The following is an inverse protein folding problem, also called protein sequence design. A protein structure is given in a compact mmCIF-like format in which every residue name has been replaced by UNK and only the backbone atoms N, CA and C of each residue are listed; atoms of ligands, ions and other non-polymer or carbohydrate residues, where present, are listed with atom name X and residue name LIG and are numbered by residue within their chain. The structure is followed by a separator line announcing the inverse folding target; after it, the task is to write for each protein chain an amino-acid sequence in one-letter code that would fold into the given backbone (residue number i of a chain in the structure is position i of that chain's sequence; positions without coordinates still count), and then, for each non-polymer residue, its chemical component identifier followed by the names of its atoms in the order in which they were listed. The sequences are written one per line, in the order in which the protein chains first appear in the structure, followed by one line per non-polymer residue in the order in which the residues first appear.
data_IF_853185714432
#
_entry.id   IF_853185714432
#
_cell.length_a   1.000
_cell.length_b   1.000
_cell.length_c   1.000
_cell.angle_alpha   90.00
_cell.angle_beta   90.00
_cell.angle_gamma   90.00
#
_symmetry.space_group_name_H-M   'P 1'
#
loop_
_entity.id
_entity.type
_entity.pdbx_description
1 polymer ?
#
# COMPACT_ATOMS: atom_id res chain seq x y z
N UNK A 1 -26.14 2.29 -5.31
CA UNK A 1 -24.82 2.43 -6.23
C UNK A 1 -23.52 1.35 -5.95
N UNK A 2 -22.86 1.74 -7.30
CA UNK A 2 -21.41 1.06 -7.10
C UNK A 2 -20.90 2.55 -7.49
N UNK A 3 -19.23 2.33 -6.38
CA UNK A 3 -18.51 3.44 -6.48
C UNK A 3 -17.42 2.83 -7.27
N UNK A 4 -17.00 3.88 -8.34
CA UNK A 4 -16.24 3.18 -9.38
C UNK A 4 -14.64 3.59 -8.78
N UNK A 5 -13.58 2.86 -8.58
CA UNK A 5 -12.64 3.06 -7.79
C UNK A 5 -11.84 4.17 -8.48
N UNK A 6 -11.87 3.95 -10.13
CA UNK A 6 -10.42 4.92 -11.04
C UNK A 6 -11.61 6.45 -10.73
N UNK A 7 -13.11 6.35 -10.43
CA UNK A 7 -13.10 8.04 -10.38
C UNK A 7 -12.98 8.11 -8.93
N UNK A 8 -12.31 7.88 -7.80
CA UNK A 8 -12.32 8.50 -6.50
C UNK A 8 -12.24 7.12 -5.87
N UNK A 9 -10.59 7.13 -5.53
CA UNK A 9 -10.35 6.33 -4.58
C UNK A 9 -10.63 6.12 -3.17
N UNK A 10 -10.95 7.34 -2.96
CA UNK A 10 -11.16 7.44 -1.20
C UNK A 10 -12.88 7.13 -0.63
N UNK A 11 -13.52 7.75 -2.07
CA UNK A 11 -14.48 6.81 -1.49
C UNK A 11 -15.45 5.37 -1.85
N UNK A 12 -14.05 5.26 -2.52
CA UNK A 12 -14.51 3.52 -3.00
C UNK A 12 -13.66 2.52 -1.77
N UNK A 13 -12.56 2.92 -1.03
CA UNK A 13 -12.30 2.89 0.33
C UNK A 13 -13.24 2.55 1.18
N UNK A 14 -13.77 4.12 1.45
CA UNK A 14 -15.17 3.98 2.51
C UNK A 14 -16.18 3.02 2.13
N UNK A 15 -16.80 2.58 0.72
CA UNK A 15 -17.53 1.85 0.00
C UNK A 15 -17.12 0.57 0.59
N UNK A 16 -15.53 0.37 1.17
CA UNK A 16 -15.37 -1.53 0.87
C UNK A 16 -15.38 -1.35 2.90
N UNK A 17 -15.29 -0.06 3.15
CA UNK A 17 -15.00 -0.19 5.02
C UNK A 17 -16.65 -0.16 5.05
N UNK A 18 -17.63 0.26 4.18
CA UNK A 18 -19.33 -0.01 4.83
C UNK A 18 -19.42 -1.45 4.65
N UNK A 19 -19.00 -1.90 2.72
CA UNK A 19 -19.27 -3.51 3.20
C UNK A 19 -18.76 -4.30 4.12
N UNK A 20 -17.85 -4.17 4.99
CA UNK A 20 -17.47 -5.41 5.77
C UNK A 20 -17.71 -4.10 7.54
N UNK A 21 -18.56 -3.19 7.64
CA UNK A 21 -18.81 -2.68 8.61
C UNK A 21 -20.47 -2.62 8.57
N UNK A 22 -21.15 -2.07 10.09
CA UNK A 22 -22.09 -1.77 10.05
C UNK A 22 -22.65 -0.14 9.60
N UNK A 23 -24.25 -0.50 9.40
CA UNK A 23 -24.78 0.79 7.98
C UNK A 23 -24.64 2.20 9.24
N UNK A 24 -24.02 2.10 10.40
CA UNK A 24 -23.83 3.26 11.62
C UNK A 24 -22.59 3.76 10.56
N UNK A 25 -21.40 3.28 10.21
CA UNK A 25 -20.19 3.63 9.43
C UNK A 25 -20.50 4.36 8.02
N UNK A 26 -21.64 4.29 7.75
CA UNK A 26 -21.73 4.45 5.92
C UNK A 26 -22.02 6.17 5.96
N UNK A 27 -23.07 6.30 6.85
CA UNK A 27 -22.61 7.95 6.67
C UNK A 27 -21.72 8.90 7.11
N UNK A 28 -21.49 8.44 8.27
CA UNK A 28 -19.74 9.16 8.60
C UNK A 28 -18.96 8.59 7.43
N UNK A 29 -18.99 8.14 7.23
CA UNK A 29 -18.14 7.44 5.30
C UNK A 29 -18.42 8.77 4.71
N UNK A 30 -19.46 9.08 4.31
CA UNK A 30 -20.13 9.45 3.03
C UNK A 30 -19.88 10.92 3.72
N UNK A 31 -20.21 11.23 4.87
CA UNK A 31 -19.39 12.72 5.52
C UNK A 31 -18.11 13.02 5.07
N UNK A 32 -17.09 12.28 5.14
CA UNK A 32 -15.91 12.17 5.11
C UNK A 32 -15.17 12.16 3.52
N UNK A 33 -16.11 11.26 2.53
CA UNK A 33 -16.04 11.54 1.32
C UNK A 33 -16.40 12.63 0.73
N UNK A 34 -17.02 13.74 1.18
CA UNK A 34 -17.50 14.78 0.62
C UNK A 34 -16.05 16.06 0.78
N UNK A 35 -15.20 15.49 1.77
CA UNK A 35 -13.54 16.52 1.42
C UNK A 35 -13.24 16.25 0.30
N UNK A 36 -13.33 15.18 -0.66
CA UNK A 36 -12.89 14.93 -2.08
C UNK A 36 -11.25 15.22 -1.33
N UNK A 37 -10.20 14.18 -1.49
CA UNK A 37 -8.72 13.90 -1.27
C UNK A 37 -8.39 13.50 -1.82
N UNK A 38 -7.35 13.45 -3.00
CA UNK A 38 -7.04 13.01 -3.92
C UNK A 38 -5.53 11.79 -3.21
N UNK A 39 -5.47 10.92 -4.19
CA UNK A 39 -4.41 10.04 -3.53
C UNK A 39 -3.10 10.60 -3.57
N UNK A 40 -2.67 11.63 -4.11
CA UNK A 40 -1.28 12.16 -4.12
C UNK A 40 -1.39 13.02 -2.91
N UNK A 41 -2.66 13.77 -2.23
CA UNK A 41 -2.51 14.37 -0.93
C UNK A 41 -2.87 13.77 0.12
N UNK A 42 -3.35 12.43 0.27
CA UNK A 42 -3.45 11.28 1.30
C UNK A 42 -2.00 10.68 1.32
N UNK A 43 -1.16 10.97 0.36
CA UNK A 43 -0.11 10.37 0.51
C UNK A 43 1.15 11.10 0.90
N UNK A 44 1.05 12.54 0.45
CA UNK A 44 1.52 13.82 1.71
C UNK A 44 1.15 14.04 2.60
N UNK A 45 0.11 13.68 3.05
CA UNK A 45 -0.40 13.82 4.74
C UNK A 45 0.06 12.65 5.32
N UNK A 46 0.23 11.08 4.63
CA UNK A 46 0.69 10.48 5.55
C UNK A 46 2.28 10.18 5.58
N UNK A 47 2.88 11.04 4.94
CA UNK A 47 4.15 10.76 4.52
C UNK A 47 4.63 12.52 5.77
N UNK A 48 3.82 13.24 6.01
CA UNK A 48 4.18 13.93 7.31
C UNK A 48 3.86 13.74 8.27
N UNK A 49 2.59 12.79 8.26
CA UNK A 49 2.02 12.33 9.54
C UNK A 49 3.07 11.44 10.16
N UNK A 50 3.37 10.72 9.54
CA UNK A 50 4.36 9.51 9.83
C UNK A 50 5.94 9.64 9.59
N UNK A 51 6.30 10.83 9.46
CA UNK A 51 7.58 11.02 9.17
C UNK A 51 8.16 10.13 8.33
N UNK A 52 7.79 9.93 7.19
CA UNK A 52 7.83 8.77 6.07
C UNK A 52 9.05 9.59 5.43
N UNK A 53 10.72 8.73 5.05
CA UNK A 53 11.73 8.78 4.36
C UNK A 53 11.50 8.45 2.87
N UNK A 54 11.49 9.65 2.30
CA UNK A 54 11.57 9.78 0.74
C UNK A 54 12.25 8.79 0.00
N UNK A 55 12.23 7.71 -0.44
CA UNK A 55 13.35 7.25 -1.28
C UNK A 55 12.62 7.37 -3.03
N UNK A 56 12.01 7.99 -3.35
CA UNK A 56 11.68 8.26 -4.77
C UNK A 56 12.65 9.55 -5.34
N UNK A 57 14.13 8.43 -5.25
CA UNK A 57 15.33 9.22 -5.87
C UNK A 57 15.89 8.51 -6.80
N UNK A 58 16.41 8.84 -7.95
CA UNK A 58 16.89 7.63 -8.91
C UNK A 58 18.35 6.69 -8.69
N UNK A 59 18.70 7.51 -7.35
CA UNK A 59 20.00 6.28 -6.29
C UNK A 59 19.62 4.78 -6.20
N UNK A 60 17.88 5.04 -5.64
CA UNK A 60 16.97 3.83 -5.45
C UNK A 60 16.50 2.93 -6.04
N UNK A 61 17.28 2.05 -7.18
CA UNK A 61 16.68 1.16 -8.03
C UNK A 61 16.05 0.12 -7.53
N UNK A 62 15.07 0.46 -7.60
CA UNK A 62 14.20 -1.01 -6.45
C UNK A 62 13.13 -1.71 -7.68
N UNK A 63 13.27 -3.23 -7.35
CA UNK A 63 12.86 -4.06 -8.08
C UNK A 63 11.78 -5.61 -7.82
N UNK A 64 11.41 -5.53 -7.97
CA UNK A 64 10.37 -6.76 -7.82
C UNK A 64 10.92 -8.56 -8.16
N UNK A 65 10.12 -9.46 -7.87
CA UNK A 65 10.41 -10.79 -8.89
C UNK A 65 9.19 -11.30 -8.26
N UNK A 66 8.11 -11.26 -9.42
CA UNK A 66 7.09 -12.54 -9.06
C UNK A 66 7.11 -12.89 -11.10
N UNK A 67 5.69 -13.98 -11.12
CA UNK A 67 5.19 -14.32 -11.95
C UNK A 67 4.60 -13.57 -12.34
N UNK A 68 4.78 -13.44 -14.05
CA UNK A 68 4.33 -12.40 -15.37
C UNK A 68 2.59 -12.02 -14.94
N UNK A 69 2.13 -12.49 -14.38
CA UNK A 69 0.73 -12.66 -14.00
C UNK A 69 0.09 -12.27 -12.89
N UNK A 70 1.29 -11.67 -11.98
CA UNK A 70 1.01 -11.06 -10.48
C UNK A 70 0.71 -9.90 -10.92
N UNK A 71 -0.33 -9.45 -9.27
CA UNK A 71 -0.64 -8.04 -9.78
C UNK A 71 -0.88 -7.81 -8.37
N UNK A 72 -0.76 -8.51 -7.50
CA UNK A 72 -0.46 -8.01 -5.84
C UNK A 72 1.33 -8.38 -5.32
N UNK A 73 2.18 -7.10 -5.63
CA UNK A 73 3.62 -7.34 -5.78
C UNK A 73 3.70 -6.56 -4.07
N UNK A 74 3.72 -7.44 -3.55
CA UNK A 74 4.04 -7.16 -1.56
C UNK A 74 5.35 -6.83 -1.10
N UNK A 75 6.71 -7.52 -1.56
CA UNK A 75 7.86 -7.30 -1.74
C UNK A 75 8.73 -6.85 -3.21
N UNK A 76 9.71 -6.41 -2.48
CA UNK A 76 11.03 -5.67 -3.77
C UNK A 76 12.21 -5.55 -2.85
N UNK A 77 13.21 -5.68 -3.77
CA UNK A 77 14.64 -5.18 -3.35
C UNK A 77 15.16 -4.40 -4.23
N UNK A 78 16.23 -3.93 -3.49
CA UNK A 78 17.66 -2.41 -4.32
C UNK A 78 19.07 -2.97 -3.75
N UNK A 79 19.91 -2.90 -4.60
CA UNK A 79 20.97 -2.99 -4.17
C UNK A 79 21.40 -1.45 -4.77
N UNK A 80 22.67 -1.06 -3.46
CA UNK A 80 23.10 0.77 -3.89
C UNK A 80 24.54 0.50 -3.82
N UNK A 81 25.83 0.84 -4.04
CA UNK A 81 26.77 1.29 -3.64
C UNK A 81 26.91 2.67 -2.94
N UNK A 82 27.60 2.39 -1.58
CA UNK A 82 27.93 3.59 -1.07
C UNK A 82 29.04 3.80 -0.93
N UNK A 83 30.30 5.28 -0.48
CA UNK A 83 31.83 5.27 -0.02
C UNK A 83 32.57 4.89 -1.32
N UNK A 84 32.16 5.53 -2.50
CA UNK A 84 32.96 4.94 -3.48
C UNK A 84 33.31 3.45 -3.57
N UNK A 85 32.06 2.63 -3.36
CA UNK A 85 31.92 1.44 -3.88
C UNK A 85 32.53 0.43 -2.59
N UNK A 86 32.92 1.01 -1.62
CA UNK A 86 33.52 0.34 -0.49
C UNK A 86 32.69 -0.66 0.74
N UNK A 87 30.93 -0.04 -0.04
CA UNK A 87 29.95 -0.36 1.10
C UNK A 87 28.89 -0.97 -0.14
N UNK A 88 27.92 -1.82 0.31
CA UNK A 88 27.11 -2.15 -1.10
C UNK A 88 25.61 -2.25 0.38
N UNK A 89 24.72 -1.26 0.41
CA UNK A 89 23.65 -1.93 0.70
C UNK A 89 22.59 -2.52 0.12
N UNK A 90 21.85 -3.44 0.78
CA UNK A 90 20.65 -4.24 0.17
C UNK A 90 19.41 -3.81 0.91
N UNK A 91 18.44 -3.38 0.62
CA UNK A 91 17.19 -3.22 0.88
C UNK A 91 16.67 -4.04 0.60
N UNK A 92 15.81 -4.23 1.41
CA UNK A 92 14.42 -5.50 1.48
C UNK A 92 13.03 -4.30 1.74
N UNK A 93 12.14 -4.21 0.54
CA UNK A 93 11.32 -3.47 0.83
C UNK A 93 9.47 -4.49 1.27
N UNK A 94 8.89 -4.11 2.01
CA UNK A 94 7.83 -5.05 2.28
C UNK A 94 6.59 -4.14 2.05
N UNK A 95 5.48 -4.50 1.60
CA UNK A 95 4.24 -3.10 1.24
C UNK A 95 4.19 -2.69 2.85
N UNK A 96 3.50 -1.30 2.91
CA UNK A 96 3.17 -1.70 4.23
C UNK A 96 1.70 -1.06 4.08
N UNK A 97 0.93 -1.96 4.18
CA UNK A 97 -0.75 -2.17 4.16
C UNK A 97 -1.32 -1.21 5.51
N UNK A 98 -0.51 -1.03 6.80
CA UNK A 98 -0.62 -0.63 8.20
C UNK A 98 -1.16 0.72 8.05
N UNK A 99 -0.29 1.96 7.27
CA UNK A 99 -0.33 3.19 7.07
C UNK A 99 -1.54 3.45 6.51
N UNK A 100 -2.31 2.96 5.83
CA UNK A 100 -3.46 2.76 5.46
C UNK A 100 -4.97 2.49 6.01
N UNK A 101 -4.76 1.63 6.59
CA UNK A 101 -5.12 1.08 7.54
C UNK A 101 -5.40 1.72 8.96
N UNK A 102 -4.27 2.49 9.57
CA UNK A 102 -4.66 3.75 10.30
C UNK A 102 -5.06 4.81 10.01
N UNK A 103 -4.55 5.67 8.78
CA UNK A 103 -5.02 7.03 8.03
C UNK A 103 -6.40 6.60 7.65
N UNK A 104 -6.30 5.78 7.08
CA UNK A 104 -8.58 5.78 6.67
C UNK A 104 -9.10 4.80 8.03
N UNK A 105 -8.43 4.76 9.25
CA UNK A 105 -9.49 4.16 10.09
C UNK A 105 -10.25 2.38 9.98
N UNK A 106 -9.14 2.00 9.42
CA UNK A 106 -9.99 0.35 8.85
C UNK A 106 -9.90 -0.53 9.69
N UNK A 107 -9.06 -0.22 10.75
CA UNK A 107 -8.75 -2.11 11.52
C UNK A 107 -10.20 -2.40 11.90
N UNK A 108 -10.85 -1.92 12.04
CA UNK A 108 -12.51 -2.43 13.02
C UNK A 108 -13.26 -3.63 12.02
N UNK A 109 -12.47 -2.90 10.85
CA UNK A 109 -13.22 -3.44 9.29
C UNK A 109 -12.46 -4.72 8.85
N UNK A 110 -11.57 -4.50 9.07
CA UNK A 110 -10.45 -6.11 8.79
C UNK A 110 -10.07 -6.78 9.30
N UNK A 111 -10.03 -5.99 10.64
CA UNK A 111 -9.43 -7.49 12.07
C UNK A 111 -9.92 -8.54 12.05
N UNK A 112 -11.35 -8.79 11.00
CA UNK A 112 -12.23 -10.53 11.39
C UNK A 112 -11.54 -10.98 10.31
N UNK A 113 -11.09 -10.65 9.19
CA UNK A 113 -10.38 -11.81 8.29
C UNK A 113 -9.27 -12.14 8.38
N UNK A 114 -8.34 -12.93 8.43
CA UNK A 114 -7.08 -13.33 8.71
C UNK A 114 -6.07 -13.88 7.71
N UNK A 115 -7.35 -14.56 6.50
CA UNK A 115 -6.58 -14.75 5.15
C UNK A 115 -7.48 -14.54 4.05
N UNK A 116 -6.61 -14.28 2.49
CA UNK A 116 -7.33 -14.68 1.44
C UNK A 116 -8.30 -16.24 1.36
N UNK A 117 -9.30 -16.33 0.92
CA UNK A 117 -9.41 -17.62 0.65
C UNK A 117 -9.48 -17.78 -0.80
N UNK A 118 -9.24 -19.08 -1.17
CA UNK A 118 -9.16 -19.51 -2.36
C UNK A 118 -10.35 -20.33 -2.57
N UNK A 119 -11.08 -20.43 -3.81
CA UNK A 119 -12.21 -21.41 -3.67
C UNK A 119 -11.95 -21.30 -5.27
N UNK A 120 -12.76 -22.92 -6.00
CA UNK A 120 -12.41 -23.30 -7.25
C UNK A 120 -12.71 -22.39 -8.57
N UNK A 121 -13.57 -21.52 -8.34
CA UNK A 121 -13.97 -20.92 -9.52
C UNK A 121 -13.79 -18.89 -9.00
N UNK A 122 -13.33 -18.52 -7.60
CA UNK A 122 -12.74 -17.34 -7.31
C UNK A 122 -11.98 -17.12 -6.24
N UNK A 123 -11.32 -15.88 -6.11
CA UNK A 123 -10.51 -15.67 -4.82
C UNK A 123 -11.64 -14.59 -3.92
N UNK A 124 -11.52 -14.95 -2.36
CA UNK A 124 -12.14 -13.98 -1.23
C UNK A 124 -11.07 -13.17 -1.10
N UNK A 125 -10.72 -12.03 -1.77
CA UNK A 125 -9.36 -11.13 -0.77
C UNK A 125 -9.17 -10.99 0.68
N UNK A 126 -8.28 -10.81 1.45
CA UNK A 126 -8.40 -10.38 2.98
C UNK A 126 -8.28 -8.87 3.00
N UNK A 127 -8.05 -8.47 1.84
CA UNK A 127 -8.24 -6.96 1.89
C UNK A 127 -8.52 -6.73 0.22
N UNK A 128 -9.74 -5.53 0.31
CA UNK A 128 -10.08 -4.85 -1.09
C UNK A 128 -9.19 -5.20 -1.96
N UNK A 129 -9.53 -5.52 -3.03
CA UNK A 129 -8.42 -5.30 -4.40
C UNK A 129 -7.63 -3.64 -4.56
N UNK A 130 -8.07 -3.20 -4.26
CA UNK A 130 -8.11 -1.80 -4.07
C UNK A 130 -6.94 -1.34 -3.29
N UNK A 131 -6.62 -1.96 -1.86
CA UNK A 131 -5.34 -2.44 -1.29
C UNK A 131 -4.37 -3.07 -1.84
N UNK A 132 -4.67 -4.07 -2.14
CA UNK A 132 -3.81 -5.01 -2.10
C UNK A 132 -3.58 -5.38 -3.51
N UNK A 133 -4.05 -4.21 -4.59
CA UNK A 133 -3.72 -5.01 -5.57
C UNK A 133 -3.49 -3.74 -6.40
N UNK A 134 -3.50 -2.31 -6.13
CA UNK A 134 -3.40 -1.11 -6.07
C UNK A 134 -2.14 -0.44 -4.92
N UNK A 135 -3.00 0.54 -4.36
CA UNK A 135 -2.62 1.48 -3.38
C UNK A 135 -1.13 0.75 -2.53
N UNK A 136 -1.25 -0.29 -2.07
CA UNK A 136 -0.19 -1.28 -1.52
C UNK A 136 0.55 -2.33 -2.32
N UNK A 137 0.14 -2.06 -3.49
CA UNK A 137 1.18 -3.09 -4.73
C UNK A 137 2.16 -2.67 -5.34
N UNK A 138 3.29 -3.22 -4.65
CA UNK A 138 4.79 -2.42 -5.14
C UNK A 138 4.73 -2.17 -6.72
N UNK A 139 4.12 -1.46 -7.71
CA UNK A 139 4.21 -1.18 -9.27
C UNK A 139 4.86 -0.47 -9.32
N UNK A 140 5.52 -0.90 -10.87
CA UNK A 140 6.56 0.36 -11.54
C UNK A 140 5.91 1.53 -11.43
N UNK A 141 7.08 2.44 -10.89
CA UNK A 141 5.94 4.29 -11.55
C UNK A 141 5.38 4.85 -10.92
N UNK A 142 4.53 3.56 -9.54
CA UNK A 142 4.06 4.31 -8.73
C UNK A 142 4.51 4.61 -7.37
N UNK A 143 4.49 5.83 -6.36
CA UNK A 143 4.85 6.33 -5.37
C UNK A 143 4.08 5.36 -3.97
N UNK A 144 4.77 4.41 -3.64
CA UNK A 144 4.36 3.24 -2.67
C UNK A 144 4.51 2.97 -1.51
N UNK A 145 4.35 2.89 -0.07
CA UNK A 145 4.77 3.10 1.18
C UNK A 145 5.60 1.21 1.39
N UNK A 146 6.34 1.44 2.10
CA UNK A 146 7.05 0.27 2.09
C UNK A 146 7.71 0.37 3.79
N UNK A 147 7.73 -0.79 4.19
CA UNK A 147 8.77 -0.59 5.36
C UNK A 147 10.28 -1.43 4.44
N UNK A 148 11.05 -0.35 5.19
CA UNK A 148 12.55 -1.34 4.57
C UNK A 148 13.36 -1.77 5.64
N UNK A 149 14.10 -2.67 5.16
CA UNK A 149 15.10 -2.85 6.11
C UNK A 149 16.43 -2.85 5.37
N UNK A 150 17.34 -1.67 5.63
CA UNK A 150 18.64 -1.60 5.01
C UNK A 150 19.95 -2.64 5.72
N UNK A 151 20.63 -3.41 4.76
CA UNK A 151 21.33 -4.13 5.27
C UNK A 151 22.86 -3.79 4.70
N UNK A 152 23.62 -2.85 5.45
CA UNK A 152 25.21 -3.07 4.90
C UNK A 152 26.24 -3.79 5.06
N UNK A 153 27.10 -4.04 3.87
CA UNK A 153 28.02 -5.07 3.73
C UNK A 153 29.19 -3.86 3.30
N UNK A 154 30.34 -4.38 4.44
CA UNK A 154 31.75 -4.02 3.68
C UNK A 154 32.00 -4.36 2.29
N UNK A 155 32.46 -3.72 1.48
CA UNK A 155 33.27 -4.55 0.16
C UNK A 155 35.02 -4.68 0.76
N UNK A 156 35.02 -5.72 1.00
CA UNK A 156 36.94 -5.87 1.21
C UNK A 156 37.53 -5.73 -0.81
#
# INVERSE_FOLDING_TARGET
GTVDKNENVYEYLLYCKYLYSSIKTLHDCIKKSIKHRSVDYMVDDIMELYNIEDRRFPIYKIYTIDPEESKDFDDAYGIRKINKGKQTIISIYISNVTVWLDYLDLWSSFSKRVSTIYLPDRRIPMLPTILSEDLCSLVEKQSRFAIALDITLDTE
#
